data_IF_961422974507
#
_entry.id   IF_961422974507
#
_cell.length_a   1.000
_cell.length_b   1.000
_cell.length_c   1.000
_cell.angle_alpha   90.00
_cell.angle_beta   90.00
_cell.angle_gamma   90.00
#
_symmetry.space_group_name_H-M   'P 1'
#
loop_
_entity.id
_entity.type
_entity.pdbx_description
1 polymer ?
#
# COMPACT_ATOMS: atom_id res chain seq x y z
N UNK A 1 8.94 -9.20 -3.06
CA UNK A 1 9.86 -8.47 -3.92
C UNK A 1 11.55 -8.11 -3.63
N UNK A 2 11.81 -7.96 -2.32
CA UNK A 2 13.05 -7.29 -2.13
C UNK A 2 13.88 -8.95 -1.69
N UNK A 3 13.48 -10.08 -1.80
CA UNK A 3 14.35 -11.56 -2.34
C UNK A 3 14.79 -11.39 -3.23
N UNK A 4 14.51 -10.24 -4.77
CA UNK A 4 14.36 -10.46 -5.95
C UNK A 4 14.02 -11.64 -6.80
N UNK A 5 12.75 -12.60 -5.93
CA UNK A 5 12.31 -13.60 -6.92
C UNK A 5 11.40 -13.20 -7.71
N UNK A 6 10.71 -12.02 -7.37
CA UNK A 6 9.39 -12.04 -8.84
C UNK A 6 10.14 -11.89 -10.22
N UNK A 7 9.56 -12.62 -10.99
CA UNK A 7 9.76 -12.03 -12.33
C UNK A 7 9.85 -11.07 -12.68
N UNK A 8 10.88 -10.46 -13.75
CA UNK A 8 11.14 -9.56 -14.56
C UNK A 8 9.58 -9.39 -15.31
N UNK A 9 9.42 -7.66 -14.98
CA UNK A 9 7.99 -7.33 -15.99
C UNK A 9 8.25 -7.10 -17.20
N UNK A 10 7.50 -8.29 -18.35
CA UNK A 10 8.21 -8.05 -19.95
C UNK A 10 6.93 -7.98 -20.71
N UNK A 11 7.08 -7.57 -21.47
CA UNK A 11 5.93 -7.29 -22.92
C UNK A 11 6.30 -8.21 -24.18
N UNK A 12 5.52 -8.86 -23.81
CA UNK A 12 5.57 -10.44 -24.93
C UNK A 12 4.85 -10.20 -26.30
N UNK A 13 5.20 -9.86 -27.35
CA UNK A 13 4.52 -9.81 -28.38
C UNK A 13 3.75 -10.76 -29.16
N UNK A 14 4.82 -12.27 -28.68
CA UNK A 14 4.17 -13.48 -28.31
C UNK A 14 4.72 -14.24 -27.87
N UNK A 15 3.89 -14.37 -26.49
CA UNK A 15 4.29 -14.95 -25.50
C UNK A 15 4.22 -16.56 -25.54
N UNK A 16 3.76 -17.63 -26.37
CA UNK A 16 3.93 -18.98 -26.97
C UNK A 16 6.03 -19.23 -27.28
N UNK A 17 6.30 -18.20 -27.62
CA UNK A 17 7.94 -18.21 -28.24
C UNK A 17 8.69 -17.78 -27.19
N UNK A 18 8.06 -16.07 -26.25
CA UNK A 18 8.50 -15.52 -25.69
C UNK A 18 8.56 -15.82 -24.07
N UNK A 19 8.09 -16.63 -23.55
CA UNK A 19 7.83 -16.78 -22.09
C UNK A 19 7.83 -18.41 -21.77
N UNK A 20 9.08 -18.73 -22.37
CA UNK A 20 8.88 -20.12 -22.43
C UNK A 20 10.41 -20.39 -21.14
N UNK A 21 11.10 -21.71 -21.03
CA UNK A 21 12.07 -22.12 -20.37
C UNK A 21 13.08 -21.87 -21.31
N UNK A 22 13.13 -21.86 -22.36
CA UNK A 22 14.61 -21.97 -22.87
C UNK A 22 14.88 -20.13 -22.95
N UNK A 23 13.56 -19.05 -23.26
CA UNK A 23 13.95 -17.53 -22.80
C UNK A 23 14.50 -17.27 -21.79
N UNK A 24 13.91 -17.71 -20.54
CA UNK A 24 14.30 -17.47 -19.01
C UNK A 24 15.52 -17.94 -19.02
N UNK A 25 16.23 -19.30 -19.65
CA UNK A 25 17.52 -19.81 -19.30
C UNK A 25 18.60 -19.01 -20.23
N UNK A 26 17.85 -18.37 -21.59
CA UNK A 26 18.99 -17.77 -22.21
C UNK A 26 19.34 -16.38 -21.43
N UNK A 27 17.86 -15.89 -20.91
CA UNK A 27 17.88 -14.44 -20.46
C UNK A 27 18.82 -14.41 -18.94
N UNK A 28 18.74 -15.48 -18.10
CA UNK A 28 19.14 -15.76 -16.89
C UNK A 28 20.83 -15.44 -17.01
N UNK A 29 21.14 -15.96 -18.36
CA UNK A 29 22.64 -16.41 -18.50
C UNK A 29 23.47 -15.34 -18.90
N UNK A 30 22.95 -14.09 -19.61
CA UNK A 30 23.25 -12.80 -20.32
C UNK A 30 23.58 -12.10 -18.79
N UNK A 31 24.92 -11.10 -18.99
CA UNK A 31 24.87 -10.06 -18.03
C UNK A 31 24.37 -9.32 -17.98
N UNK A 32 23.47 -8.06 -17.64
CA UNK A 32 22.47 -7.48 -17.09
C UNK A 32 22.43 -6.10 -18.45
N UNK A 33 23.97 -6.02 -18.55
CA UNK A 33 24.42 -4.91 -19.82
C UNK A 33 23.76 -5.54 -21.40
N UNK A 34 23.44 -6.84 -21.15
CA UNK A 34 23.26 -7.70 -22.96
C UNK A 34 21.58 -8.32 -21.88
N UNK A 35 21.13 -8.73 -21.09
CA UNK A 35 19.75 -8.87 -20.78
C UNK A 35 18.81 -8.43 -21.59
N UNK A 36 18.76 -7.03 -21.75
CA UNK A 36 18.10 -6.50 -22.50
C UNK A 36 17.71 -6.57 -23.92
N UNK A 37 18.61 -6.74 -24.93
CA UNK A 37 18.52 -7.07 -26.32
C UNK A 37 18.85 -8.38 -26.36
N UNK A 38 18.99 -9.44 -25.22
CA UNK A 38 18.79 -10.59 -25.44
C UNK A 38 17.38 -10.97 -25.72
N UNK A 39 16.70 -9.96 -24.67
CA UNK A 39 15.09 -10.54 -24.32
C UNK A 39 14.25 -10.00 -25.76
N UNK A 40 14.81 -8.82 -26.44
CA UNK A 40 14.52 -8.15 -27.84
C UNK A 40 14.67 -9.14 -28.94
N UNK A 41 15.65 -9.91 -28.92
CA UNK A 41 15.29 -10.67 -30.09
C UNK A 41 14.59 -12.03 -29.98
N UNK A 42 13.93 -12.06 -28.95
CA UNK A 42 12.90 -12.98 -28.97
C UNK A 42 11.76 -12.55 -28.99
N UNK A 43 11.31 -10.89 -29.46
CA UNK A 43 10.22 -9.95 -29.42
C UNK A 43 9.91 -9.83 -28.16
N UNK A 44 10.54 -10.00 -27.23
CA UNK A 44 10.03 -9.50 -25.81
C UNK A 44 10.77 -7.98 -25.05
N UNK A 45 9.70 -6.95 -24.47
CA UNK A 45 10.28 -5.90 -24.31
C UNK A 45 10.08 -6.12 -22.15
N UNK A 46 11.10 -6.27 -22.04
CA UNK A 46 11.74 -5.69 -20.12
C UNK A 46 10.83 -4.54 -20.08
N UNK A 47 10.38 -4.15 -19.21
CA UNK A 47 10.13 -2.71 -18.71
C UNK A 47 10.79 -2.81 -17.54
N UNK A 48 10.74 -1.34 -16.95
CA UNK A 48 11.57 -0.89 -15.73
C UNK A 48 10.35 -0.90 -14.74
N UNK A 49 11.37 -1.63 -13.35
CA UNK A 49 10.84 -1.86 -12.49
C UNK A 49 11.35 -1.30 -11.11
N UNK A 50 11.70 0.08 -11.20
CA UNK A 50 12.18 1.04 -10.49
C UNK A 50 11.50 1.79 -9.20
N UNK A 51 9.96 1.84 -9.65
CA UNK A 51 9.21 2.08 -8.62
C UNK A 51 8.72 1.25 -7.51
N UNK A 52 8.72 -0.19 -8.01
CA UNK A 52 8.09 -1.02 -7.42
C UNK A 52 8.67 -1.03 -5.55
N UNK A 53 9.37 -1.06 -5.64
CA UNK A 53 10.64 -0.17 -4.16
C UNK A 53 9.36 0.65 -3.25
N UNK A 54 9.04 1.35 -4.06
CA UNK A 54 7.95 2.06 -3.17
C UNK A 54 6.22 1.33 -3.09
N UNK A 55 5.84 0.17 -3.80
CA UNK A 55 4.85 -0.33 -3.57
C UNK A 55 4.23 -0.25 -2.06
N UNK A 56 5.13 -0.74 -0.75
CA UNK A 56 5.27 -1.22 0.34
C UNK A 56 5.75 -0.46 1.65
N UNK A 57 5.36 -0.38 2.45
CA UNK A 57 6.06 0.74 3.49
C UNK A 57 6.29 2.07 2.69
N UNK A 58 5.35 2.76 1.88
CA UNK A 58 5.36 4.08 1.31
C UNK A 58 4.86 4.84 1.41
N UNK A 59 4.60 5.58 1.71
CA UNK A 59 3.40 7.08 1.86
C UNK A 59 4.34 8.02 1.61
N UNK A 60 3.41 9.19 1.24
CA UNK A 60 3.30 10.52 0.99
C UNK A 60 3.06 11.41 1.95
N UNK A 61 4.52 12.20 2.55
CA UNK A 61 4.11 12.99 3.41
C UNK A 61 3.93 14.36 3.11
N UNK A 62 3.30 15.49 4.26
CA UNK A 62 2.81 16.59 3.29
C UNK A 62 3.94 17.07 3.47
N UNK A 63 4.49 18.35 2.61
CA UNK A 63 5.31 19.63 2.97
C UNK A 63 4.98 20.94 2.52
N UNK A 64 5.20 21.95 2.88
CA UNK A 64 4.95 23.15 2.19
C UNK A 64 5.55 23.13 1.08
N UNK A 65 4.82 23.93 0.52
CA UNK A 65 5.19 23.67 -1.17
C UNK A 65 5.70 22.54 -2.22
N UNK A 66 6.11 21.38 -1.18
CA UNK A 66 6.96 20.58 -1.93
C UNK A 66 6.94 19.19 -0.97
N UNK A 67 5.62 18.15 -1.34
CA UNK A 67 5.82 17.14 -0.77
C UNK A 67 7.27 16.10 -0.58
N UNK A 68 6.89 15.24 0.19
CA UNK A 68 7.99 13.84 0.22
C UNK A 68 7.79 12.88 0.05
N UNK A 69 8.48 11.87 -0.70
CA UNK A 69 7.83 10.08 -0.52
C UNK A 69 8.86 9.74 0.74
N UNK A 70 8.17 9.33 1.85
CA UNK A 70 9.05 8.25 2.90
C UNK A 70 8.63 6.61 2.45
N UNK A 71 10.18 6.56 3.10
CA UNK A 71 9.82 4.73 2.73
C UNK A 71 10.57 4.56 4.55
N UNK A 72 9.61 3.95 5.51
CA UNK A 72 10.12 2.86 6.23
C UNK A 72 10.38 0.95 6.20
N UNK A 73 11.31 0.39 5.23
CA UNK A 73 11.24 -0.18 5.48
C UNK A 73 11.71 -1.76 6.73
N UNK A 74 11.68 -0.78 8.16
CA UNK A 74 12.39 -1.55 9.00
C UNK A 74 10.59 -1.95 9.70
N UNK A 75 9.63 -1.47 9.12
CA UNK A 75 8.70 -1.90 10.31
C UNK A 75 7.63 -2.55 9.28
N UNK A 76 7.15 -4.02 10.39
CA UNK A 76 6.28 -4.92 9.54
C UNK A 76 5.25 -4.97 10.16
N UNK A 77 4.58 -4.56 10.13
CA UNK A 77 3.02 -3.69 10.22
C UNK A 77 2.05 -3.29 9.22
N UNK A 78 0.75 -3.56 9.08
CA UNK A 78 -0.29 -3.27 8.30
C UNK A 78 -1.08 -2.09 8.74
N UNK A 79 -1.79 -1.30 8.25
CA UNK A 79 -2.45 -0.13 9.21
C UNK A 79 -3.92 -0.58 8.47
N UNK A 80 -4.72 -1.22 9.56
CA UNK A 80 -6.37 -1.39 9.52
C UNK A 80 -7.36 0.11 10.05
N UNK A 81 -7.87 0.54 8.53
CA UNK A 81 -8.95 1.99 9.00
C UNK A 81 -10.43 1.02 8.89
N UNK A 82 -10.61 0.90 10.53
CA UNK A 82 -12.42 0.79 10.14
C UNK A 82 -13.44 2.13 11.21
N UNK A 83 -14.21 1.63 10.60
CA UNK A 83 -15.16 2.92 11.07
C UNK A 83 -14.32 4.50 11.78
N UNK A 84 -13.60 5.08 11.18
CA UNK A 84 -12.64 6.61 11.17
C UNK A 84 -11.64 6.16 12.52
N UNK A 85 -11.46 5.14 12.59
CA UNK A 85 -10.18 4.23 13.66
C UNK A 85 -9.08 3.68 13.09
N UNK A 86 -7.80 3.95 13.63
CA UNK A 86 -6.84 3.39 12.88
C UNK A 86 -6.05 2.06 13.71
N UNK A 87 -5.58 1.10 13.36
CA UNK A 87 -5.04 0.02 13.72
C UNK A 87 -3.74 -0.29 13.10
N UNK A 88 -2.61 -1.02 13.94
CA UNK A 88 -1.65 -1.46 13.39
C UNK A 88 -1.39 -2.61 13.46
N UNK A 89 -1.35 -3.72 12.81
CA UNK A 89 -1.33 -5.33 12.53
C UNK A 89 -0.01 -5.76 12.35
N UNK A 90 0.44 -6.73 13.02
CA UNK A 90 2.07 -6.93 12.28
C UNK A 90 1.71 -8.03 11.49
N UNK A 91 2.64 -8.46 11.07
CA UNK A 91 2.40 -9.57 9.63
C UNK A 91 3.39 -9.94 9.27
N UNK A 92 4.75 -9.55 10.28
CA UNK A 92 5.91 -10.55 10.21
C UNK A 92 6.48 -10.42 11.82
N UNK A 93 7.37 -11.98 12.17
CA UNK A 93 7.57 -11.58 13.14
C UNK A 93 9.07 -11.12 13.49
N UNK A 94 9.83 -11.06 14.64
CA UNK A 94 10.65 -10.35 14.56
C UNK A 94 12.21 -11.25 13.94
N UNK A 95 12.34 -12.04 13.14
CA UNK A 95 12.58 -12.87 12.08
C UNK A 95 12.65 -12.44 10.74
N UNK A 96 11.61 -12.03 10.77
CA UNK A 96 10.92 -11.25 9.40
C UNK A 96 9.98 -12.69 8.43
N UNK A 97 10.03 -13.94 9.45
CA UNK A 97 8.46 -14.79 8.61
C UNK A 97 7.12 -14.19 8.66
N UNK A 98 6.79 -14.56 7.94
CA UNK A 98 5.21 -14.12 7.92
C UNK A 98 5.10 -14.95 9.26
N UNK A 99 3.75 -14.74 9.85
CA UNK A 99 2.75 -14.45 10.91
C UNK A 99 1.56 -15.86 10.21
N UNK A 100 1.61 -16.84 11.29
CA UNK A 100 0.30 -17.87 10.62
C UNK A 100 -0.94 -16.90 10.03
N UNK A 101 -1.80 -16.93 9.64
CA UNK A 101 -3.17 -16.98 8.75
C UNK A 101 -3.71 -16.16 10.33
N UNK A 102 -4.27 -17.30 10.61
CA UNK A 102 -4.97 -17.41 11.98
C UNK A 102 -4.57 -15.99 12.74
N UNK A 103 -3.62 -15.58 13.10
CA UNK A 103 -2.98 -14.86 13.68
C UNK A 103 -3.80 -13.30 12.85
N UNK A 104 -3.35 -13.27 12.24
CA UNK A 104 -3.80 -12.30 11.30
C UNK A 104 -5.10 -11.78 11.11
N UNK A 105 -5.91 -13.36 10.84
CA UNK A 105 -7.39 -13.53 10.78
C UNK A 105 -8.26 -12.84 12.08
N UNK A 106 -7.48 -13.48 13.61
CA UNK A 106 -8.12 -13.14 14.66
C UNK A 106 -7.86 -11.70 14.76
N UNK A 107 -7.10 -10.60 14.81
CA UNK A 107 -6.86 -9.64 14.60
C UNK A 107 -8.28 -8.83 13.74
N UNK A 108 -7.95 -9.30 12.82
CA UNK A 108 -9.19 -8.42 11.84
C UNK A 108 -10.64 -9.09 12.27
N UNK A 109 -10.76 -9.55 13.09
CA UNK A 109 -12.06 -10.54 13.45
C UNK A 109 -12.02 -9.34 15.13
N UNK A 110 -11.40 -9.11 15.59
CA UNK A 110 -11.45 -8.52 17.09
C UNK A 110 -11.32 -7.16 16.32
N UNK A 111 -10.92 -6.40 14.76
CA UNK A 111 -11.48 -4.97 15.09
C UNK A 111 -12.96 -4.93 14.35
N UNK A 112 -13.04 -5.61 13.51
CA UNK A 112 -14.35 -6.11 13.21
C UNK A 112 -15.80 -5.72 14.48
N UNK A 113 -15.21 -6.45 15.47
CA UNK A 113 -16.18 -6.51 16.73
C UNK A 113 -16.24 -5.36 17.17
N UNK A 114 -15.34 -5.10 17.64
CA UNK A 114 -14.74 -4.51 18.76
C UNK A 114 -14.85 -2.76 18.13
N UNK A 115 -14.65 -2.30 16.63
CA UNK A 115 -14.21 -0.98 16.55
C UNK A 115 -15.62 -0.39 16.39
N UNK A 116 -15.93 0.96 17.30
CA UNK A 116 -17.27 1.44 17.50
C UNK A 116 -17.09 2.85 16.06
N UNK A 117 -17.91 3.24 15.81
CA UNK A 117 -17.81 4.48 14.95
C UNK A 117 -17.08 6.16 15.58
N UNK A 118 -16.67 6.36 15.22
CA UNK A 118 -15.48 7.32 15.78
C UNK A 118 -16.19 8.55 14.87
N UNK A 119 -16.17 9.65 16.04
CA UNK A 119 -16.74 11.37 15.64
C UNK A 119 -16.72 11.52 14.30
N UNK A 120 -17.02 12.04 13.67
CA UNK A 120 -16.31 12.78 12.26
C UNK A 120 -15.01 14.15 12.43
N UNK A 121 -15.28 14.33 13.53
CA UNK A 121 -14.10 15.48 13.75
C UNK A 121 -13.03 14.66 14.44
N UNK A 122 -13.23 13.44 14.89
CA UNK A 122 -11.89 12.84 15.24
C UNK A 122 -11.16 11.97 14.49
N UNK A 123 -11.95 12.24 13.30
CA UNK A 123 -11.67 10.99 11.85
C UNK A 123 -10.31 11.72 11.22
N UNK A 124 -8.84 11.44 11.71
CA UNK A 124 -7.74 12.06 11.00
C UNK A 124 -7.43 11.56 9.89
N UNK A 125 -8.34 10.26 9.00
CA UNK A 125 -7.70 9.90 8.08
C UNK A 125 -8.11 11.16 6.88
N UNK A 126 -9.27 11.67 6.82
CA UNK A 126 -9.81 12.70 6.33
C UNK A 126 -8.95 13.98 6.18
N UNK A 127 -8.21 13.89 6.76
CA UNK A 127 -7.19 15.73 6.94
C UNK A 127 -6.14 14.72 5.60
N UNK A 128 -6.02 13.86 5.24
CA UNK A 128 -5.23 13.73 4.10
C UNK A 128 -5.71 13.79 3.19
N UNK A 129 -6.84 14.35 2.88
CA UNK A 129 -7.63 14.87 1.41
C UNK A 129 -7.69 16.46 1.35
N UNK A 130 -7.36 16.85 2.43
CA UNK A 130 -7.31 18.90 2.31
C UNK A 130 -6.24 19.03 1.13
N UNK A 131 -5.80 20.17 0.94
CA UNK A 131 -5.00 21.08 0.40
C UNK A 131 -3.70 20.61 1.04
N UNK A 132 -2.78 20.34 0.15
CA UNK A 132 -1.45 20.16 0.89
C UNK A 132 -0.42 20.80 1.42
N UNK A 133 -0.95 22.12 1.43
CA UNK A 133 0.05 22.90 2.26
C UNK A 133 -0.68 22.80 3.46
N UNK A 134 -2.32 23.51 3.68
CA UNK A 134 -2.98 23.32 4.63
C UNK A 134 -2.99 21.76 5.63
N UNK A 135 -2.52 20.52 4.94
CA UNK A 135 -2.73 19.64 5.17
C UNK A 135 -0.61 19.38 6.42
N UNK A 136 -0.12 19.94 5.39
CA UNK A 136 1.03 19.99 5.96
C UNK A 136 1.32 20.68 7.08
N UNK A 137 0.63 21.57 7.31
CA UNK A 137 0.51 22.78 8.66
C UNK A 137 -0.34 21.69 9.70
N UNK A 138 -1.47 21.65 9.16
CA UNK A 138 -1.57 20.60 10.66
C UNK A 138 -1.08 19.78 11.06
N UNK A 139 0.01 18.82 10.23
CA UNK A 139 0.15 17.46 10.74
C UNK A 139 1.40 17.76 11.02
N UNK A 140 1.91 19.14 10.86
CA UNK A 140 3.06 19.58 11.73
C UNK A 140 2.49 20.06 13.35
N UNK A 141 1.51 20.62 13.41
CA UNK A 141 0.67 21.36 14.66
C UNK A 141 0.47 19.43 15.32
N UNK A 142 -0.09 18.30 14.85
CA UNK A 142 -0.21 16.97 15.39
C UNK A 142 0.89 16.38 15.78
N UNK A 143 2.44 16.79 15.25
CA UNK A 143 3.89 16.28 15.52
C UNK A 143 4.52 16.87 17.05
N UNK A 144 4.06 18.40 16.72
CA UNK A 144 4.37 19.30 18.23
C UNK A 144 2.99 18.57 19.32
N UNK A 145 1.87 18.45 19.03
CA UNK A 145 1.06 17.68 20.50
C UNK A 145 1.69 16.18 20.54
N UNK A 146 2.89 15.90 20.24
CA UNK A 146 3.08 14.24 20.91
C UNK A 146 2.87 13.36 20.12
N UNK A 147 1.98 13.02 18.56
CA UNK A 147 1.81 12.09 17.80
C UNK A 147 2.56 11.86 16.65
N UNK A 148 4.45 12.09 17.25
CA UNK A 148 4.91 11.30 16.55
C UNK A 148 5.94 10.04 16.42
N UNK A 149 5.35 9.33 17.56
CA UNK A 149 5.11 7.62 16.94
C UNK A 149 4.20 6.86 16.28
N UNK A 150 2.75 7.68 16.59
CA UNK A 150 1.80 7.33 16.06
C UNK A 150 1.92 7.59 13.82
N UNK A 151 2.22 8.61 14.46
CA UNK A 151 3.19 8.63 12.44
C UNK A 151 3.90 8.24 11.93
N UNK A 152 4.72 7.69 12.99
CA UNK A 152 5.80 6.81 12.33
C UNK A 152 5.17 4.99 12.28
N UNK A 153 4.01 4.94 13.44
CA UNK A 153 3.29 3.62 12.90
C UNK A 153 2.61 3.75 11.53
N UNK A 154 2.00 4.67 11.10
CA UNK A 154 1.26 5.29 9.81
C UNK A 154 1.53 5.15 8.62
N UNK A 155 2.86 6.13 9.04
CA UNK A 155 3.85 6.31 7.47
C UNK A 155 4.48 4.91 7.06
N UNK A 156 5.03 4.18 8.05
CA UNK A 156 5.83 3.10 7.86
C UNK A 156 4.90 1.97 7.42
N UNK A 157 3.56 1.93 8.12
CA UNK A 157 3.15 0.57 7.64
C UNK A 157 2.92 0.16 6.02
N UNK A 158 3.20 -1.28 6.04
CA UNK A 158 3.37 -1.52 4.56
C UNK A 158 2.14 -0.85 3.19
N UNK A 159 0.78 -1.57 3.92
CA UNK A 159 -0.24 -0.65 2.88
C UNK A 159 -1.03 0.07 4.01
N UNK A 160 -2.67 -0.19 3.61
CA UNK A 160 -3.76 0.21 4.79
C UNK A 160 -4.37 -0.68 4.17
N UNK A 161 -5.17 -1.14 4.90
CA UNK A 161 -6.49 -1.91 4.54
C UNK A 161 -7.53 -1.34 5.16
N UNK A 162 -8.47 -0.82 4.39
CA UNK A 162 -10.13 -0.16 4.88
C UNK A 162 -11.41 -1.32 4.91
N UNK A 163 -11.77 -1.56 6.20
CA UNK A 163 -12.79 -1.98 6.15
C UNK A 163 -14.28 -1.68 6.60
N UNK A 164 -14.62 -1.46 4.87
CA UNK A 164 -16.37 -0.44 4.82
C UNK A 164 -17.32 -1.40 5.20
N UNK A 165 -18.14 -0.62 4.96
CA UNK A 165 -19.57 -1.42 5.41
C UNK A 165 -20.46 -0.62 4.52
N UNK A 166 -20.11 -1.00 3.36
CA UNK A 166 -20.62 -0.74 2.04
C UNK A 166 -22.64 -0.79 1.93
N UNK A 167 -22.68 -1.98 2.02
CA UNK A 167 -24.20 -2.59 2.16
C UNK A 167 -24.83 -2.40 0.49
N UNK A 168 -24.05 -2.09 -0.33
CA UNK A 168 -24.56 -1.55 -1.88
C UNK A 168 -23.93 -2.82 -2.90
N UNK A 169 -24.61 -2.99 -3.96
CA UNK A 169 -24.45 -3.80 -5.01
C UNK A 169 -24.64 -2.60 -6.57
N UNK A 170 -25.06 -1.47 -6.01
CA UNK A 170 -25.39 -0.07 -6.85
C UNK A 170 -23.84 -0.03 -7.30
N UNK A 171 -23.49 -0.46 -9.15
CA UNK A 171 -21.92 0.06 -9.89
C UNK A 171 -21.71 1.42 -9.16
N UNK A 172 -22.38 2.50 -9.28
CA UNK A 172 -22.34 4.20 -9.19
C UNK A 172 -21.94 4.49 -7.23
N UNK A 173 -22.32 3.63 -6.41
CA UNK A 173 -22.15 3.96 -5.47
C UNK A 173 -20.87 2.89 -4.85
N UNK A 174 -20.40 1.56 -5.75
CA UNK A 174 -19.34 0.88 -5.51
C UNK A 174 -18.36 2.01 -6.02
N UNK A 175 -18.29 2.57 -7.14
CA UNK A 175 -17.23 3.26 -7.72
C UNK A 175 -16.79 4.28 -6.72
N UNK A 176 -17.96 5.17 -6.62
CA UNK A 176 -17.87 6.09 -5.15
C UNK A 176 -17.57 6.08 -3.95
N UNK A 177 -17.41 4.61 -3.64
CA UNK A 177 -16.95 4.28 -2.27
C UNK A 177 -15.54 3.76 -2.09
N UNK A 178 -15.28 3.46 -3.76
CA UNK A 178 -14.06 3.33 -3.85
C UNK A 178 -13.22 4.27 -4.62
N UNK A 179 -13.33 4.89 -4.89
CA UNK A 179 -12.53 6.14 -4.90
C UNK A 179 -12.35 7.11 -4.06
N UNK A 180 -13.46 7.74 -3.28
CA UNK A 180 -13.28 8.38 -1.98
C UNK A 180 -13.74 7.62 -0.54
N UNK A 181 -14.73 6.74 -0.67
CA UNK A 181 -15.32 6.50 0.58
C UNK A 181 -16.90 7.15 0.50
N UNK A 182 -17.09 7.44 1.42
CA UNK A 182 -18.29 8.19 2.05
C UNK A 182 -17.98 10.21 2.75
N UNK A 183 -16.80 10.24 3.40
CA UNK A 183 -16.37 11.26 4.21
C UNK A 183 -15.16 11.28 3.98
N UNK A 184 -14.40 10.33 3.32
CA UNK A 184 -12.99 10.20 4.05
C UNK A 184 -12.15 9.74 5.11
N UNK A 185 -13.68 9.56 5.72
CA UNK A 185 -12.96 8.86 7.63
C UNK A 185 -12.52 7.93 7.65
N UNK A 186 -12.45 6.69 6.56
CA UNK A 186 -12.33 5.65 6.63
C UNK A 186 -11.29 5.38 5.59
N UNK A 187 -10.03 6.77 5.07
CA UNK A 187 -9.00 6.60 3.94
C UNK A 187 -7.88 7.16 4.71
N UNK A 188 -6.93 6.87 4.16
CA UNK A 188 -5.43 7.56 4.35
C UNK A 188 -4.80 7.33 2.57
N UNK A 189 -5.22 8.50 2.37
CA UNK A 189 -5.37 8.57 0.64
C UNK A 189 -3.65 9.00 0.42
N UNK A 190 -2.88 9.53 1.49
CA UNK A 190 -1.38 9.69 1.50
C UNK A 190 -0.47 8.27 0.96
N UNK A 191 -0.56 7.01 1.35
CA UNK A 191 -0.31 5.88 1.18
C UNK A 191 -0.27 5.67 -0.24
N UNK A 192 0.46 4.75 -0.17
CA UNK A 192 1.34 4.14 -2.10
C UNK A 192 0.34 3.62 -2.48
N UNK A 193 -0.59 2.29 -1.59
CA UNK A 193 -1.92 2.51 -2.20
C UNK A 193 -3.00 1.80 -0.47
N UNK A 194 -4.14 1.52 -1.44
CA UNK A 194 -5.02 1.19 -0.14
C UNK A 194 -5.90 -0.11 -0.59
N UNK A 195 -6.01 -1.24 0.02
CA UNK A 195 -6.78 -2.12 -0.24
C UNK A 195 -8.52 -2.12 0.51
N UNK A 196 -9.49 -2.09 0.04
CA UNK A 196 -10.67 -1.96 0.13
C UNK A 196 -11.61 -3.17 0.30
N UNK A 197 -12.22 -3.57 1.35
CA UNK A 197 -13.03 -4.95 1.60
C UNK A 197 -14.06 -3.89 2.08
N UNK A 198 -15.07 -4.83 1.42
CA UNK A 198 -16.77 -4.63 2.02
C UNK A 198 -16.77 -5.56 3.33
N UNK A 199 -17.21 -5.27 4.49
CA UNK A 199 -17.40 -5.88 5.66
C UNK A 199 -18.54 -7.11 5.99
N UNK A 200 -19.13 -7.26 4.98
CA UNK A 200 -20.39 -8.00 4.82
C UNK A 200 -20.53 -9.04 4.06
#
# INVERSE_FOLDING_TARGET
>A
LDANVLAPEVFHLNPKKSDTKLFRNVCKSLPASLSWYGAVAFKAFPLDMSQYKSLFNGTRIPKKDKDVLYQDTTQKHFMVMCRGRIYAVDIFDDKGNVLPADCVHNSLAYILHNAKPQDADKCVGSLTSLDRDTWAKVRDEMLEADNAQNFRLVDGALFTLCLDDLKSQEPTRLIQSLLIGDDASNRWFDKSFQLIMDGE
#
